data_IF_088345065514
#
_entry.id   IF_088345065514
#
_cell.length_a   1.000
_cell.length_b   1.000
_cell.length_c   1.000
_cell.angle_alpha   90.00
_cell.angle_beta   90.00
_cell.angle_gamma   90.00
#
_symmetry.space_group_name_H-M   'P 1'
#
loop_
_entity.id
_entity.type
_entity.pdbx_description
1 polymer ?
#
# COMPACT_ATOMS: atom_id res chain seq x y z
N UNK A 1 -18.71 23.37 16.76
CA UNK A 1 -18.34 22.34 17.20
C UNK A 1 -18.09 21.63 16.04
N UNK A 2 -17.40 21.41 15.14
CA UNK A 2 -17.70 19.94 14.01
C UNK A 2 -16.71 19.02 14.76
N UNK A 3 -18.30 17.99 14.48
CA UNK A 3 -17.38 16.43 15.19
C UNK A 3 -16.21 15.97 14.09
N UNK A 4 -15.30 15.02 15.07
CA UNK A 4 -14.47 14.50 14.50
C UNK A 4 -14.46 13.16 13.93
N UNK A 5 -14.64 13.24 12.42
CA UNK A 5 -15.28 12.10 11.82
C UNK A 5 -14.80 12.02 10.53
N UNK A 6 -14.08 10.90 9.88
CA UNK A 6 -12.76 10.72 9.97
C UNK A 6 -12.30 10.55 8.49
N UNK A 7 -10.81 10.85 8.53
CA UNK A 7 -10.17 10.91 7.81
C UNK A 7 -9.28 9.46 6.90
N UNK A 8 -10.34 9.43 6.24
CA UNK A 8 -10.28 7.55 6.14
C UNK A 8 -8.86 7.79 5.06
N UNK A 9 -8.31 6.90 4.85
CA UNK A 9 -7.50 6.48 3.77
C UNK A 9 -7.28 4.64 4.21
N UNK A 10 -7.71 4.07 2.84
CA UNK A 10 -7.74 2.76 2.77
C UNK A 10 -7.35 1.88 1.66
N UNK A 11 -6.94 0.56 1.55
CA UNK A 11 -6.06 0.09 0.44
C UNK A 11 -7.24 -0.82 -0.32
N UNK A 12 -7.54 -1.16 -1.17
CA UNK A 12 -8.25 -1.45 -1.93
C UNK A 12 -7.61 -2.61 -2.27
N UNK A 13 -8.13 -4.08 -2.58
CA UNK A 13 -7.93 -5.11 -3.42
C UNK A 13 -8.62 -5.89 -4.24
N UNK A 14 -7.93 -6.61 -4.85
CA UNK A 14 -8.17 -7.11 -5.75
C UNK A 14 -9.35 -7.81 -6.60
N UNK A 15 -10.56 -7.64 -6.20
CA UNK A 15 -12.16 -8.12 -6.42
C UNK A 15 -12.67 -6.73 -6.54
N UNK A 16 -12.60 -5.95 -5.66
CA UNK A 16 -13.11 -4.69 -5.48
C UNK A 16 -13.26 -4.33 -7.30
N UNK A 17 -14.56 -3.86 -7.95
CA UNK A 17 -15.00 -2.87 -8.59
C UNK A 17 -14.95 -1.71 -8.49
N UNK A 18 -14.28 -0.54 -9.12
CA UNK A 18 -14.31 0.65 -9.40
C UNK A 18 -14.47 1.09 -11.05
N UNK A 19 -15.22 1.89 -10.61
CA UNK A 19 -15.48 2.89 -12.16
C UNK A 19 -15.44 4.44 -12.21
N UNK A 20 -14.53 5.03 -13.46
CA UNK A 20 -13.96 6.47 -12.83
C UNK A 20 -15.87 6.95 -13.20
N UNK A 21 -16.16 8.51 -12.20
CA UNK A 21 -17.46 8.74 -12.35
C UNK A 21 -17.94 9.58 -13.13
N UNK A 22 -17.05 9.60 -14.36
CA UNK A 22 -17.30 10.51 -15.33
C UNK A 22 -17.80 9.41 -16.38
N UNK A 23 -17.46 7.92 -16.09
CA UNK A 23 -17.94 7.27 -17.35
C UNK A 23 -19.61 7.03 -17.03
N UNK A 24 -19.95 6.53 -17.77
CA UNK A 24 -21.63 5.69 -17.56
C UNK A 24 -21.59 4.51 -16.84
N UNK A 25 -22.69 4.57 -16.24
CA UNK A 25 -22.92 3.46 -15.55
C UNK A 25 -23.21 2.13 -15.88
N UNK A 26 -22.63 1.69 -16.79
CA UNK A 26 -22.41 0.41 -17.02
C UNK A 26 -22.09 -1.03 -17.29
N UNK A 27 -22.14 -2.06 -17.08
CA UNK A 27 -21.53 -3.53 -16.26
C UNK A 27 -20.35 -3.69 -16.76
N UNK A 28 -19.88 -3.78 -18.27
CA UNK A 28 -18.77 -3.83 -18.94
C UNK A 28 -17.43 -2.29 -18.51
N UNK A 29 -18.42 -0.93 -17.70
CA UNK A 29 -17.37 -0.17 -17.36
C UNK A 29 -16.94 -0.47 -16.12
N UNK A 30 -17.03 -1.48 -15.01
CA UNK A 30 -16.38 -1.60 -13.84
C UNK A 30 -15.36 -2.59 -14.48
N UNK A 31 -14.04 -2.29 -13.73
CA UNK A 31 -13.08 -2.91 -13.71
C UNK A 31 -12.49 -3.26 -12.46
N UNK A 32 -12.17 -4.58 -12.04
CA UNK A 32 -11.43 -5.06 -10.77
C UNK A 32 -10.21 -4.11 -10.66
N UNK A 33 -9.49 -3.52 -9.18
CA UNK A 33 -8.57 -3.10 -9.11
C UNK A 33 -7.33 -3.57 -9.30
N UNK A 34 -7.14 -5.50 -9.69
CA UNK A 34 -6.23 -5.69 -10.20
C UNK A 34 -6.11 -5.05 -11.86
N UNK A 35 -6.55 -4.71 -12.66
CA UNK A 35 -6.91 -4.23 -13.84
C UNK A 35 -5.68 -3.06 -13.65
N UNK A 36 -6.44 -1.94 -12.30
CA UNK A 36 -5.16 -0.86 -13.16
C UNK A 36 -4.01 -0.59 -12.32
N UNK A 37 -3.95 -2.18 -11.95
CA UNK A 37 -2.17 -2.21 -11.36
C UNK A 37 -1.16 -2.24 -12.31
N UNK A 38 -1.56 -2.63 -13.93
CA UNK A 38 -0.93 -1.92 -15.15
C UNK A 38 -0.31 -0.76 -15.30
N UNK A 39 -1.67 0.27 -14.52
CA UNK A 39 -1.09 1.30 -14.89
C UNK A 39 0.20 2.20 -14.13
N UNK A 40 0.40 1.11 -13.12
CA UNK A 40 1.26 1.81 -12.18
C UNK A 40 2.90 2.10 -12.65
N UNK A 41 3.32 3.31 -12.50
CA UNK A 41 4.80 3.30 -12.38
C UNK A 41 5.40 3.83 -11.42
N UNK A 42 7.10 2.58 -11.18
CA UNK A 42 7.22 2.14 -9.95
C UNK A 42 7.77 3.63 -9.15
N UNK A 43 7.84 3.55 -8.16
CA UNK A 43 8.24 4.95 -7.43
C UNK A 43 6.95 6.30 -7.60
N UNK A 44 6.23 6.23 -8.52
CA UNK A 44 5.64 7.71 -8.57
C UNK A 44 4.02 7.07 -8.39
N UNK A 45 3.46 8.05 -7.39
CA UNK A 45 1.98 8.32 -6.71
C UNK A 45 1.01 8.66 -8.32
N UNK A 46 0.16 8.00 -8.79
CA UNK A 46 -0.61 8.33 -10.11
C UNK A 46 -2.02 8.89 -9.27
N UNK A 47 -2.84 9.60 -9.61
CA UNK A 47 -3.79 10.33 -9.05
C UNK A 47 -5.06 9.79 -10.02
N UNK A 48 -6.06 8.85 -9.74
CA UNK A 48 -6.74 8.37 -11.28
C UNK A 48 -8.48 9.35 -10.53
N UNK A 49 -7.69 10.03 -9.97
CA UNK A 49 -9.31 11.30 -9.63
C UNK A 49 -10.71 10.35 -9.06
N UNK A 50 -11.66 11.02 -9.29
CA UNK A 50 -13.14 10.53 -8.08
C UNK A 50 -13.39 9.03 -8.98
N UNK A 51 -13.52 8.23 -8.37
CA UNK A 51 -14.06 6.85 -8.83
C UNK A 51 -15.12 6.60 -7.66
N UNK A 52 -16.51 5.61 -8.17
CA UNK A 52 -17.01 4.81 -7.77
C UNK A 52 -16.43 3.64 -7.53
N UNK A 53 -16.83 2.99 -5.84
CA UNK A 53 -16.27 1.58 -5.54
C UNK A 53 -17.13 0.90 -4.88
N UNK A 54 -17.25 -0.57 -5.26
CA UNK A 54 -18.22 -1.44 -4.90
C UNK A 54 -19.52 -1.46 -5.96
N UNK A 55 -19.64 -2.06 -7.02
CA UNK A 55 -21.00 -2.05 -7.89
C UNK A 55 -22.12 -1.80 -7.37
N UNK A 56 -22.53 -2.81 -6.16
CA UNK A 56 -23.86 -3.24 -5.83
C UNK A 56 -24.56 -1.76 -4.67
N UNK A 57 -23.33 -0.72 -4.30
CA UNK A 57 -23.38 -0.04 -3.42
C UNK A 57 -22.31 1.35 -3.94
N UNK A 58 -22.54 1.83 -4.48
CA UNK A 58 -21.46 2.78 -5.22
C UNK A 58 -21.04 4.05 -4.17
N UNK A 59 -20.09 3.94 -3.76
CA UNK A 59 -19.21 4.65 -3.01
C UNK A 59 -17.85 5.57 -3.87
N UNK A 60 -18.48 6.98 -3.69
CA UNK A 60 -17.61 7.63 -4.67
C UNK A 60 -16.30 8.05 -3.60
N UNK A 61 -14.82 8.18 -3.96
CA UNK A 61 -14.06 8.09 -3.54
C UNK A 61 -12.68 8.78 -4.22
N UNK A 62 -12.09 9.21 -4.05
CA UNK A 62 -10.70 9.79 -4.95
C UNK A 62 -9.85 8.16 -4.40
N UNK A 63 -8.99 7.67 -5.63
CA UNK A 63 -8.11 6.72 -5.70
C UNK A 63 -6.89 6.91 -6.46
N UNK A 64 -5.76 6.57 -5.48
CA UNK A 64 -4.52 6.86 -5.39
C UNK A 64 -3.67 5.80 -5.82
N UNK A 65 -2.73 5.52 -6.75
CA UNK A 65 -2.60 4.19 -7.17
C UNK A 65 -1.00 4.42 -7.43
N UNK A 66 -0.13 3.20 -6.60
CA UNK A 66 1.14 3.57 -6.44
C UNK A 66 2.07 1.85 -6.45
N UNK A 67 3.17 2.02 -6.70
CA UNK A 67 4.17 0.39 -6.57
C UNK A 67 5.47 1.32 -6.07
N UNK A 68 6.05 0.32 -5.30
CA UNK A 68 7.01 0.57 -4.58
C UNK A 68 8.12 -0.50 -5.91
N UNK A 69 9.51 -0.21 -6.01
CA UNK A 69 10.70 -1.48 -5.89
C UNK A 69 10.86 -2.41 -5.27
N UNK A 70 10.51 -3.31 -5.89
CA UNK A 70 10.97 -4.47 -5.17
C UNK A 70 11.72 -4.06 -4.13
N UNK A 71 11.82 -4.29 -2.71
CA UNK A 71 13.06 -4.33 -2.17
C UNK A 71 12.99 -5.80 -1.38
N UNK A 72 14.03 -6.71 -2.07
CA UNK A 72 14.02 -8.47 -2.25
C UNK A 72 14.17 -8.76 -0.67
N UNK A 73 12.97 -8.24 0.03
CA UNK A 73 13.15 -8.70 1.84
C UNK A 73 12.68 -10.07 1.48
N UNK A 74 14.31 -11.14 2.01
CA UNK A 74 13.59 -12.49 2.38
C UNK A 74 13.07 -12.58 3.28
N UNK A 75 11.63 -13.49 3.74
CA UNK A 75 11.54 -13.83 5.15
C UNK A 75 12.62 -15.38 5.44
N UNK A 76 13.38 -15.17 6.24
CA UNK A 76 14.29 -16.31 6.99
C UNK A 76 13.63 -17.25 7.81
N UNK A 77 13.70 -18.43 8.41
CA UNK A 77 13.49 -19.26 9.48
C UNK A 77 14.67 -18.69 10.20
N UNK A 78 14.00 -19.04 11.67
CA UNK A 78 15.06 -18.75 12.78
C UNK A 78 16.87 -19.54 12.41
N UNK A 79 16.53 -20.26 11.34
CA UNK A 79 17.80 -21.41 11.11
C UNK A 79 18.21 -20.17 9.81
N UNK A 80 18.16 -19.18 9.81
CA UNK A 80 18.87 -18.15 9.02
C UNK A 80 18.47 -19.22 7.06
N UNK A 81 17.41 -19.98 7.19
CA UNK A 81 17.20 -20.29 6.11
C UNK A 81 16.17 -19.65 5.27
N UNK A 82 16.09 -19.65 3.78
CA UNK A 82 14.57 -19.13 2.79
C UNK A 82 13.66 -19.52 3.58
N UNK A 83 12.78 -19.33 4.10
CA UNK A 83 11.20 -20.04 4.28
C UNK A 83 10.67 -20.19 3.16
N UNK A 84 9.83 -21.60 2.26
CA UNK A 84 10.04 -21.78 1.38
C UNK A 84 8.28 -22.36 1.46
N UNK A 85 7.92 -22.29 2.38
CA UNK A 85 6.06 -22.80 2.51
C UNK A 85 5.18 -21.57 1.45
N UNK A 86 4.15 -22.33 1.56
CA UNK A 86 3.04 -21.81 0.04
C UNK A 86 2.05 -20.00 0.59
N UNK A 87 2.44 -20.30 2.53
CA UNK A 87 1.48 -19.14 3.31
C UNK A 87 3.01 -18.13 2.96
N UNK A 88 3.93 -17.96 3.54
CA UNK A 88 5.19 -17.18 2.92
C UNK A 88 4.75 -17.16 1.89
N UNK A 89 5.22 -17.66 0.64
CA UNK A 89 5.24 -17.04 -0.84
C UNK A 89 3.78 -16.12 -0.95
N UNK A 90 2.60 -16.60 -0.60
CA UNK A 90 1.69 -15.55 -1.14
C UNK A 90 1.45 -14.20 0.00
N UNK A 91 1.90 -14.21 1.00
CA UNK A 91 2.38 -12.96 2.25
C UNK A 91 3.34 -12.01 1.19
N UNK A 92 4.85 -12.77 0.83
CA UNK A 92 5.44 -11.92 -0.22
C UNK A 92 4.72 -11.33 -0.93
N UNK A 93 3.99 -12.07 -2.04
CA UNK A 93 3.74 -11.72 -3.32
C UNK A 93 2.38 -10.53 -2.73
N UNK A 94 1.88 -10.86 -2.08
CA UNK A 94 1.06 -9.74 -1.30
C UNK A 94 1.66 -8.83 -0.85
N UNK A 95 2.94 -8.60 0.31
CA UNK A 95 3.55 -7.00 -0.31
C UNK A 95 3.76 -6.31 -1.14
N UNK A 96 4.70 -7.36 -2.45
CA UNK A 96 4.88 -6.41 -3.28
C UNK A 96 4.06 -6.15 -4.17
N UNK A 97 2.64 -6.60 -4.41
CA UNK A 97 1.45 -5.77 -5.01
C UNK A 97 1.48 -4.58 -4.84
N UNK A 98 1.68 -3.67 -6.10
CA UNK A 98 0.73 -2.11 -5.71
C UNK A 98 -0.36 -1.67 -4.78
N UNK A 99 -0.45 -0.78 -4.40
CA UNK A 99 -0.81 0.17 -3.58
C UNK A 99 -1.99 0.75 -4.39
N UNK A 100 -3.55 0.24 -4.34
CA UNK A 100 -4.62 1.10 -4.84
C UNK A 100 -4.91 1.54 -3.36
N UNK A 101 -5.31 2.84 -3.15
CA UNK A 101 -5.70 3.38 -1.70
C UNK A 101 -7.18 4.22 -2.31
N UNK A 102 -8.21 4.45 -1.61
CA UNK A 102 -9.22 4.85 -1.81
C UNK A 102 -8.99 5.97 -0.73
N UNK A 103 -9.27 7.35 -0.86
CA UNK A 103 -9.42 8.28 0.23
C UNK A 103 -10.78 9.06 0.21
N UNK A 104 -11.23 9.70 1.36
CA UNK A 104 -12.39 10.62 1.39
C UNK A 104 -11.95 11.98 0.21
N UNK A 105 -13.10 12.40 -0.04
CA UNK A 105 -13.07 13.36 -0.95
C UNK A 105 -12.92 14.76 -0.82
N UNK A 106 -13.24 15.19 0.47
CA UNK A 106 -13.01 15.86 1.24
C UNK A 106 -11.51 16.49 1.56
N UNK A 107 -10.37 15.59 0.97
CA UNK A 107 -9.14 15.63 1.52
C UNK A 107 -8.66 15.71 -0.09
N UNK A 108 -9.05 16.39 -0.97
CA UNK A 108 -8.96 16.91 -2.36
C UNK A 108 -7.55 17.42 -2.43
N UNK A 109 -7.05 18.75 -1.30
CA UNK A 109 -6.06 19.04 -0.96
C UNK A 109 -4.57 18.30 -0.82
N UNK A 110 -4.84 17.22 -0.49
CA UNK A 110 -3.42 16.28 -0.33
C UNK A 110 -3.20 16.29 -1.67
N UNK A 111 -1.80 15.89 -2.00
CA UNK A 111 -1.21 15.16 -3.20
C UNK A 111 -1.47 13.86 -2.86
N UNK A 112 -0.94 12.98 -4.26
CA UNK A 112 -1.37 11.36 -4.67
C UNK A 112 0.29 10.88 -3.29
N UNK A 113 1.44 11.52 -3.64
CA UNK A 113 2.62 11.16 -2.55
C UNK A 113 2.46 11.48 -1.42
N UNK A 114 1.85 12.30 -0.86
CA UNK A 114 1.45 12.83 0.49
C UNK A 114 -0.05 11.44 1.00
N UNK A 115 -0.80 11.05 0.07
CA UNK A 115 -1.70 10.18 0.85
C UNK A 115 -0.56 8.51 0.78
N UNK A 116 0.11 8.90 -0.17
CA UNK A 116 0.88 6.88 -0.08
C UNK A 116 1.58 7.38 1.35
N UNK A 117 2.38 8.37 1.55
CA UNK A 117 3.17 8.85 2.80
C UNK A 117 2.33 8.59 3.96
N UNK A 118 0.87 8.70 4.07
CA UNK A 118 0.56 8.88 5.07
C UNK A 118 -0.18 7.54 5.18
N UNK A 119 -0.26 6.59 4.36
CA UNK A 119 -0.76 5.21 4.43
C UNK A 119 0.64 4.51 4.22
N UNK A 120 1.47 4.59 4.01
CA UNK A 120 3.20 3.83 4.31
C UNK A 120 3.20 4.06 6.15
N UNK A 121 3.47 5.38 6.40
CA UNK A 121 3.44 5.72 8.09
C UNK A 121 2.51 4.92 9.11
N UNK A 122 1.06 4.43 8.97
CA UNK A 122 0.24 3.28 9.47
C UNK A 122 0.23 2.10 9.36
N UNK A 123 1.45 1.80 7.84
CA UNK A 123 1.73 0.24 7.72
C UNK A 123 3.08 -0.07 8.74
N UNK A 124 3.96 1.24 9.07
CA UNK A 124 5.17 0.94 9.73
C UNK A 124 4.80 1.14 11.15
N UNK A 125 3.82 1.50 11.82
CA UNK A 125 2.92 1.19 13.11
C UNK A 125 2.63 -0.10 13.31
N UNK A 126 1.38 -0.45 12.31
CA UNK A 126 0.86 -1.62 11.88
C UNK A 126 2.39 -2.80 12.66
N UNK A 127 3.11 -2.18 11.76
CA UNK A 127 4.47 -3.49 11.48
C UNK A 127 5.35 -3.51 12.79
N UNK A 128 5.30 -2.23 13.15
CA UNK A 128 6.08 -1.79 14.76
C UNK A 128 5.41 -2.59 16.00
N UNK A 129 3.99 -2.39 16.22
CA UNK A 129 3.09 -3.36 16.87
C UNK A 129 3.17 -4.82 16.42
N UNK A 130 3.43 -5.49 15.61
CA UNK A 130 3.61 -6.74 15.28
C UNK A 130 4.79 -7.55 15.91
N UNK A 131 5.92 -6.27 15.52
CA UNK A 131 7.28 -7.07 16.16
C UNK A 131 7.19 -6.56 17.96
N UNK A 132 7.03 -5.76 18.22
CA UNK A 132 6.56 -5.58 19.94
C UNK A 132 5.92 -7.00 20.32
N UNK A 133 4.83 -7.53 19.84
CA UNK A 133 3.78 -8.78 19.43
C UNK A 133 4.51 -9.95 20.21
N UNK A 134 5.96 -10.07 18.99
CA UNK A 134 6.37 -10.93 18.88
C UNK A 134 8.09 -10.75 19.89
N UNK A 135 8.17 -10.26 21.37
CA UNK A 135 8.87 -9.85 22.17
C UNK A 135 9.12 -11.59 22.72
N UNK A 136 9.47 -12.52 22.50
CA UNK A 136 11.00 -13.31 22.97
C UNK A 136 11.43 -14.24 22.49
N UNK A 137 11.86 -14.24 21.27
CA UNK A 137 12.72 -15.27 19.90
C UNK A 137 13.70 -14.33 19.39
N UNK A 138 14.89 -13.85 20.14
CA UNK A 138 16.26 -13.76 19.40
C UNK A 138 16.00 -12.13 18.75
N UNK A 139 16.89 -11.18 19.56
CA UNK A 139 18.06 -10.15 19.05
C UNK A 139 18.33 -10.56 17.95
N UNK A 140 17.69 -9.96 16.29
CA UNK A 140 18.49 -9.53 15.16
C UNK A 140 19.23 -8.46 15.32
N UNK A 141 20.78 -8.72 16.26
CA UNK A 141 21.20 -7.15 15.47
C UNK A 141 21.40 -7.21 13.58
N UNK A 142 20.86 -6.08 12.83
CA UNK A 142 21.28 -5.58 11.88
C UNK A 142 22.73 -4.64 12.25
N UNK A 143 23.75 -5.95 11.97
CA UNK A 143 25.11 -5.43 11.44
C UNK A 143 25.23 -3.51 10.55
N UNK A 144 25.16 -2.88 10.89
CA UNK A 144 24.82 -1.75 10.28
C UNK A 144 26.61 -1.42 10.04
N UNK A 145 27.64 -2.94 9.64
CA UNK A 145 29.12 -1.92 9.36
C UNK A 145 28.97 -0.82 7.77
N UNK A 146 29.36 -0.12 8.36
CA UNK A 146 30.43 1.45 7.77
C UNK A 146 29.92 1.21 6.38
N UNK A 147 29.59 2.25 5.82
CA UNK A 147 30.28 3.18 4.94
C UNK A 147 31.27 4.34 5.40
N UNK A 148 32.05 4.47 5.52
CA UNK A 148 33.10 5.44 5.71
C UNK A 148 32.85 6.47 4.73
N UNK A 149 32.88 7.48 5.51
CA UNK A 149 32.59 8.85 4.77
C UNK A 149 34.08 9.56 4.70
N UNK A 150 34.78 9.17 3.61
CA UNK A 150 36.06 9.66 3.19
C UNK A 150 35.86 11.10 2.96
N UNK A 151 36.38 11.66 4.10
CA UNK A 151 36.64 13.17 3.62
C UNK A 151 37.93 13.44 2.66
N UNK A 152 37.05 14.11 1.39
CA UNK A 152 38.46 14.88 0.39
C UNK A 152 38.58 16.24 0.57
N UNK A 153 39.76 16.56 0.92
CA UNK A 153 40.43 18.27 1.40
C UNK A 153 39.75 19.20 1.90
#
# INVERSE_FOLDING_TARGET
MSSPWPWWITRLRHRTLVKPVKIPDRVDQWVPCRALYALTQVGKARDLGVCEVVRNEPIQARLVLHAYQARGRRHMTRKGERRRGKQSRQHAQREAEPWLLRVCQQISKVSAGQVVAIYRWRMQIELGFRDSRQGDAGRLRCCHEDRGFARSS
#
